data_IF_478617488138
#
_entry.id   IF_478617488138
#
_cell.length_a   1.000
_cell.length_b   1.000
_cell.length_c   1.000
_cell.angle_alpha   90.00
_cell.angle_beta   90.00
_cell.angle_gamma   90.00
#
_symmetry.space_group_name_H-M   'P 1'
#
loop_
_entity.id
_entity.type
_entity.pdbx_description
1 polymer ?
#
# COMPACT_ATOMS: atom_id res chain seq x y z
N UNK A 1 18.14 26.76 -10.91
CA UNK A 1 18.95 24.82 -11.68
C UNK A 1 19.08 24.11 -10.99
N UNK A 2 20.33 24.03 -10.11
CA UNK A 2 20.72 22.66 -9.29
C UNK A 2 19.47 22.11 -8.61
N UNK A 3 18.79 23.25 -7.71
CA UNK A 3 17.79 22.67 -7.02
C UNK A 3 16.62 21.67 -7.53
N UNK A 4 16.58 22.41 -8.08
CA UNK A 4 15.75 21.79 -9.89
C UNK A 4 16.04 20.20 -10.11
N UNK A 5 17.43 20.10 -10.80
CA UNK A 5 18.04 18.84 -11.27
C UNK A 5 18.35 17.99 -9.86
N UNK A 6 18.60 18.31 -8.39
CA UNK A 6 18.52 17.45 -7.50
C UNK A 6 16.80 16.41 -6.76
N UNK A 7 16.11 17.29 -7.33
CA UNK A 7 14.57 17.23 -6.75
C UNK A 7 14.07 15.99 -8.21
N UNK A 8 14.35 16.46 -9.06
CA UNK A 8 14.57 15.34 -10.55
C UNK A 8 15.19 13.80 -10.13
N UNK A 9 16.49 14.03 -9.78
CA UNK A 9 17.43 13.35 -9.45
C UNK A 9 16.35 11.94 -7.74
N UNK A 10 16.16 12.85 -6.96
CA UNK A 10 15.94 12.24 -5.88
C UNK A 10 14.46 11.21 -6.26
N UNK A 11 13.29 11.95 -7.16
CA UNK A 11 12.04 11.77 -7.54
C UNK A 11 12.24 10.66 -8.63
N UNK A 12 13.46 10.29 -8.89
CA UNK A 12 13.67 8.81 -9.95
C UNK A 12 14.67 8.06 -8.99
N UNK A 13 15.01 7.71 -7.94
CA UNK A 13 15.31 6.94 -7.01
C UNK A 13 14.24 6.63 -6.52
N UNK A 14 13.41 7.58 -6.12
CA UNK A 14 11.90 7.28 -5.18
C UNK A 14 11.24 6.27 -6.44
N UNK A 15 10.52 6.63 -7.91
CA UNK A 15 9.97 6.07 -8.33
C UNK A 15 10.66 5.16 -8.44
N UNK A 16 12.17 4.19 -8.60
CA UNK A 16 13.10 3.10 -9.00
C UNK A 16 12.53 2.49 -7.64
N UNK A 17 13.08 2.48 -6.11
CA UNK A 17 12.53 2.01 -5.20
C UNK A 17 11.33 1.17 -4.88
N UNK A 18 9.97 2.18 -5.87
CA UNK A 18 8.84 1.92 -5.68
C UNK A 18 8.64 0.57 -6.33
N UNK A 19 9.37 0.84 -7.58
CA UNK A 19 9.10 -0.12 -8.86
C UNK A 19 9.90 -1.49 -8.47
N UNK A 20 11.13 -1.47 -7.79
CA UNK A 20 11.52 -2.47 -7.06
C UNK A 20 10.48 -3.03 -5.82
N UNK A 21 10.06 -2.61 -5.15
CA UNK A 21 9.31 -3.09 -4.62
C UNK A 21 7.92 -3.60 -5.23
N UNK A 22 6.86 -3.22 -5.94
CA UNK A 22 6.25 -3.47 -6.66
C UNK A 22 6.51 -4.92 -7.69
N UNK A 23 7.85 -4.45 -8.12
CA UNK A 23 8.75 -6.10 -8.98
C UNK A 23 8.57 -7.41 -8.01
N UNK A 24 9.01 -7.05 -6.49
CA UNK A 24 9.29 -8.56 -5.71
C UNK A 24 8.21 -8.36 -4.42
N UNK A 25 7.47 -7.54 -4.63
CA UNK A 25 5.80 -7.87 -4.01
C UNK A 25 4.34 -7.89 -4.79
N UNK A 26 4.53 -7.68 -5.59
CA UNK A 26 3.85 -7.42 -6.57
C UNK A 26 2.81 -8.89 -6.63
N UNK A 27 3.23 -9.90 -7.37
CA UNK A 27 2.97 -11.39 -7.12
C UNK A 27 2.29 -11.92 -5.54
N UNK A 28 3.63 -11.32 -4.42
CA UNK A 28 2.71 -11.20 -3.38
C UNK A 28 1.67 -10.49 -3.10
N UNK A 29 0.94 -9.78 -3.75
CA UNK A 29 0.17 -8.48 -2.87
C UNK A 29 -1.35 -9.08 -3.46
N UNK A 30 -1.80 -10.15 -4.29
CA UNK A 30 -2.52 -10.75 -4.51
C UNK A 30 -3.48 -10.82 -2.99
N UNK A 31 -3.04 -11.16 -2.28
CA UNK A 31 -3.80 -11.12 -1.06
C UNK A 31 -3.82 -10.07 0.24
N UNK A 32 -3.63 -9.11 -0.10
CA UNK A 32 -3.59 -7.52 0.32
C UNK A 32 -4.95 -7.28 -0.16
N UNK A 33 -5.63 -7.14 0.34
CA UNK A 33 -7.34 -6.80 -0.19
C UNK A 33 -8.09 -8.64 -0.12
N UNK A 34 -7.51 -9.49 0.01
CA UNK A 34 -8.50 -10.86 0.07
C UNK A 34 -7.86 -11.34 1.65
N UNK A 35 -7.45 -10.93 2.47
CA UNK A 35 -7.74 -11.14 3.98
C UNK A 35 -9.17 -11.92 4.19
N UNK A 36 -8.96 -12.86 4.83
CA UNK A 36 -9.77 -13.93 5.56
C UNK A 36 -10.82 -12.72 6.81
N UNK A 37 -12.10 -12.44 5.87
CA UNK A 37 -12.87 -11.28 6.74
C UNK A 37 -12.60 -10.08 6.08
N UNK A 38 -12.35 -9.95 4.70
CA UNK A 38 -12.35 -8.85 3.93
C UNK A 38 -13.57 -9.35 3.23
N UNK A 39 -14.57 -8.54 2.86
CA UNK A 39 -16.26 -8.56 2.41
C UNK A 39 -15.90 -8.90 0.56
N UNK A 40 -15.93 -9.73 -0.13
CA UNK A 40 -16.40 -9.48 -1.54
C UNK A 40 -17.55 -9.68 -1.99
N UNK A 41 -18.38 -9.53 -2.10
CA UNK A 41 -19.70 -9.66 -2.75
C UNK A 41 -19.69 -9.33 -4.07
N UNK A 42 -20.02 -10.53 -5.09
CA UNK A 42 -20.37 -10.70 -6.56
C UNK A 42 -21.51 -10.64 -6.92
N UNK A 43 -22.39 -10.16 -7.84
CA UNK A 43 -23.63 -10.50 -7.91
C UNK A 43 -24.07 -11.52 -9.15
N UNK A 44 -24.94 -12.51 -9.17
CA UNK A 44 -25.17 -13.88 -9.80
C UNK A 44 -24.83 -13.40 -11.39
N UNK A 45 -25.22 -12.29 -12.05
CA UNK A 45 -24.85 -11.91 -12.97
C UNK A 45 -23.78 -10.90 -13.31
N UNK A 46 -22.50 -11.03 -12.29
CA UNK A 46 -21.54 -10.45 -12.55
C UNK A 46 -21.36 -8.81 -12.82
N UNK A 47 -22.70 -8.16 -12.99
CA UNK A 47 -22.77 -6.53 -13.28
C UNK A 47 -22.01 -5.78 -12.31
N UNK A 48 -22.44 -6.61 -10.84
CA UNK A 48 -21.94 -5.90 -9.52
C UNK A 48 -21.00 -6.47 -8.63
N UNK A 49 -19.89 -5.78 -9.27
CA UNK A 49 -19.07 -6.27 -7.99
C UNK A 49 -18.47 -5.20 -6.44
N UNK A 50 -19.05 -5.55 -5.40
CA UNK A 50 -18.88 -4.82 -3.94
C UNK A 50 -17.85 -5.19 -3.10
N UNK A 51 -16.37 -4.14 -3.01
CA UNK A 51 -15.20 -4.82 -2.19
C UNK A 51 -15.15 -4.06 -0.88
N UNK A 52 -14.77 -4.92 0.10
CA UNK A 52 -14.90 -4.21 1.32
C UNK A 52 -14.05 -4.41 2.28
N UNK A 53 -12.80 -4.04 2.07
CA UNK A 53 -11.73 -4.33 3.02
C UNK A 53 -11.21 -4.12 4.52
N UNK A 54 -12.32 -4.75 5.45
CA UNK A 54 -12.40 -4.06 6.51
C UNK A 54 -11.18 -4.49 7.33
N UNK A 55 -10.71 -5.94 7.18
CA UNK A 55 -9.58 -6.55 7.62
C UNK A 55 -8.25 -5.63 7.43
N UNK A 56 -8.44 -5.56 5.70
CA UNK A 56 -7.08 -4.78 5.66
C UNK A 56 -6.49 -3.12 5.79
N UNK A 57 -7.55 -2.52 5.98
CA UNK A 57 -7.81 -0.80 6.66
C UNK A 57 -7.46 -1.27 8.32
N UNK A 58 -8.12 -2.08 9.07
CA UNK A 58 -7.64 -2.10 10.01
C UNK A 58 -6.49 -2.40 10.42
N UNK A 59 -5.75 -3.11 9.45
CA UNK A 59 -4.06 -3.49 9.66
C UNK A 59 -2.97 -2.64 9.74
N UNK A 60 -3.98 -1.68 8.36
CA UNK A 60 -2.83 -1.04 7.88
C UNK A 60 -2.67 0.07 8.95
N UNK A 61 -4.15 0.79 9.10
CA UNK A 61 -4.51 1.72 10.57
C UNK A 61 -3.46 0.94 12.14
N UNK A 62 -3.59 0.07 12.43
CA UNK A 62 -2.34 -0.34 13.24
C UNK A 62 -0.89 -0.15 13.02
N UNK A 63 -0.60 -0.61 11.86
CA UNK A 63 0.64 -0.41 11.24
C UNK A 63 1.40 0.82 11.40
N UNK A 64 0.20 1.61 10.87
CA UNK A 64 0.39 3.44 10.07
C UNK A 64 0.84 3.67 12.02
N UNK A 65 0.18 3.52 13.00
CA UNK A 65 0.21 3.60 14.29
C UNK A 65 0.96 3.81 15.10
N UNK A 66 2.20 1.99 14.72
CA UNK A 66 2.97 1.56 15.05
C UNK A 66 3.81 2.56 14.72
N UNK A 67 4.40 2.53 13.46
CA UNK A 67 5.65 3.01 12.75
C UNK A 67 5.53 4.83 13.45
N UNK A 68 4.45 5.20 13.75
CA UNK A 68 4.73 7.04 13.84
C UNK A 68 4.66 7.04 15.42
N UNK A 69 4.21 6.16 16.20
CA UNK A 69 4.64 5.85 17.48
C UNK A 69 6.29 5.60 17.74
N UNK A 70 6.84 4.69 17.11
CA UNK A 70 8.44 4.28 17.20
C UNK A 70 8.71 5.43 16.42
N UNK A 71 8.75 6.26 15.49
CA UNK A 71 9.08 7.44 15.02
C UNK A 71 9.27 8.10 16.39
N UNK A 72 8.15 8.73 16.73
CA UNK A 72 8.00 9.82 18.09
C UNK A 72 8.37 9.28 19.25
N UNK A 73 8.64 7.97 19.41
CA UNK A 73 9.89 7.60 20.55
C UNK A 73 11.30 7.91 20.27
N UNK A 74 11.36 7.40 18.92
CA UNK A 74 13.18 7.59 18.95
C UNK A 74 13.41 8.77 18.42
N UNK A 75 12.66 10.07 17.99
CA UNK A 75 13.10 11.27 16.91
C UNK A 75 12.31 12.12 18.97
#
# INVERSE_FOLDING_TARGET
MQAAAKYIILSGIVILAIGLLLYFIGDKLNWLGRLHGDVEYESENGRVRIYFPIITMLLLSLLLTFVINILRKWF
#
